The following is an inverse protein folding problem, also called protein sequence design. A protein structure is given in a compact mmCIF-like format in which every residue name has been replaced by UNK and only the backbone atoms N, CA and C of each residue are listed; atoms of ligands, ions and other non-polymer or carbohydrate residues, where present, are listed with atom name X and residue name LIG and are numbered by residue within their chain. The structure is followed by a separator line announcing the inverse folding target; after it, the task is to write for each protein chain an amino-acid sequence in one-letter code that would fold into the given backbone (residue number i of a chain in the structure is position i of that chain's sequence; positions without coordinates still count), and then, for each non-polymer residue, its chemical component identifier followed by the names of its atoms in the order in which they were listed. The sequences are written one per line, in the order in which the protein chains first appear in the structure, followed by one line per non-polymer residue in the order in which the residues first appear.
data_IF_980872990499
#
_entry.id   IF_980872990499
#
_cell.length_a   1.000
_cell.length_b   1.000
_cell.length_c   1.000
_cell.angle_alpha   90.00
_cell.angle_beta   90.00
_cell.angle_gamma   90.00
#
_symmetry.space_group_name_H-M   'P 1'
#
loop_
_entity.id
_entity.type
_entity.pdbx_description
1 polymer ?
#
# COMPACT_ATOMS: atom_id res chain seq x y z
N UNK A 1 -4.90 7.38 9.59
CA UNK A 1 -3.67 7.54 9.32
C UNK A 1 -3.68 6.65 8.13
N UNK A 2 -2.89 7.00 7.17
CA UNK A 2 -2.91 6.60 5.70
C UNK A 2 -2.24 5.33 5.49
N UNK A 3 -2.71 4.65 4.94
CA UNK A 3 -2.37 3.31 4.12
C UNK A 3 -2.25 3.67 2.40
N UNK A 4 -1.42 2.26 2.04
CA UNK A 4 -1.05 1.98 1.15
C UNK A 4 -1.28 0.69 0.75
N UNK A 5 -0.96 0.01 -0.53
CA UNK A 5 -0.35 -1.19 -1.37
C UNK A 5 1.06 -1.21 -1.61
N UNK A 6 2.17 -2.06 -0.98
CA UNK A 6 3.76 -2.31 -1.74
C UNK A 6 3.42 -2.34 -2.75
N UNK A 7 4.10 -2.14 -3.64
CA UNK A 7 3.99 -2.49 -4.90
C UNK A 7 4.57 -3.93 -5.59
N UNK A 8 5.45 -4.25 -5.01
CA UNK A 8 6.63 -5.70 -5.04
C UNK A 8 5.98 -6.32 -3.87
N UNK A 9 5.10 -6.48 -2.96
CA UNK A 9 4.61 -7.49 -2.22
C UNK A 9 3.45 -7.94 -2.43
N UNK A 10 2.36 -6.78 -2.68
CA UNK A 10 0.88 -6.26 -2.45
C UNK A 10 0.43 -5.83 -1.38
N UNK A 11 1.68 -6.13 0.26
CA UNK A 11 1.16 -6.25 1.34
C UNK A 11 0.72 -4.55 1.61
N UNK A 12 -0.27 -4.57 2.79
CA UNK A 12 -1.02 -3.34 3.15
C UNK A 12 -0.01 -2.59 4.06
N UNK A 13 0.58 -1.28 3.90
CA UNK A 13 1.55 -0.88 5.11
C UNK A 13 0.75 0.85 5.25
N UNK A 14 0.58 0.93 6.72
CA UNK A 14 0.98 2.78 7.01
C UNK A 14 1.84 3.55 6.18
N UNK A 15 1.87 4.16 5.78
CA UNK A 15 2.98 5.11 5.12
C UNK A 15 3.36 5.63 5.99
N UNK A 16 3.08 5.91 7.85
CA UNK A 16 4.35 6.24 8.51
C UNK A 16 5.57 4.97 8.68
N UNK A 17 5.32 3.97 8.50
CA UNK A 17 6.42 3.05 8.67
C UNK A 17 7.18 2.26 7.96
N UNK A 18 6.66 2.07 6.30
CA UNK A 18 7.57 2.11 5.14
C UNK A 18 7.96 3.01 4.69
N UNK A 19 8.47 2.42 3.45
CA UNK A 19 9.25 3.29 2.23
C UNK A 19 8.24 4.33 1.92
N UNK A 20 7.36 4.33 1.89
CA UNK A 20 5.96 5.44 1.22
C UNK A 20 6.99 6.57 0.63
N UNK A 21 6.22 7.55 1.71
CA UNK A 21 7.24 9.17 1.29
C UNK A 21 8.26 8.97 0.87
N UNK A 22 9.30 8.33 1.13
CA UNK A 22 10.47 8.39 0.43
C UNK A 22 10.57 7.88 -0.98
N UNK A 23 9.91 6.77 -1.30
CA UNK A 23 10.16 6.13 -2.50
C UNK A 23 9.27 7.15 -3.32
N UNK A 24 8.41 7.51 -3.24
CA UNK A 24 7.03 8.69 -3.32
C UNK A 24 8.11 9.48 -4.03
N UNK A 25 8.75 10.46 -3.20
CA UNK A 25 10.09 11.72 -3.30
C UNK A 25 11.03 11.17 -4.35
N UNK A 26 11.14 10.06 -4.14
CA UNK A 26 12.61 9.76 -5.03
C UNK A 26 12.15 8.86 -6.82
N UNK A 27 10.59 9.22 -6.72
CA UNK A 27 10.21 8.40 -8.03
C UNK A 27 10.49 6.64 -7.97
N UNK A 28 10.42 5.79 -7.15
CA UNK A 28 10.55 4.54 -6.82
C UNK A 28 9.51 4.21 -6.62
N UNK A 29 9.13 2.61 -6.94
CA UNK A 29 7.90 1.97 -6.29
C UNK A 29 7.65 2.25 -4.84
N UNK A 30 6.65 2.33 -4.66
CA UNK A 30 6.08 2.43 -3.14
C UNK A 30 6.16 0.98 -2.28
N UNK A 31 7.32 0.62 -1.21
CA UNK A 31 7.22 -0.36 -0.74
C UNK A 31 6.94 -0.45 0.57
N UNK A 32 6.74 -1.70 1.40
CA UNK A 32 6.09 -1.78 2.81
C UNK A 32 7.91 -1.77 3.00
N UNK A 33 7.81 -1.37 4.54
CA UNK A 33 8.83 -1.66 5.61
C UNK A 33 9.59 -3.37 5.29
N UNK A 34 9.28 -4.02 5.00
CA UNK A 34 10.08 -5.73 5.05
C UNK A 34 10.34 -4.96 3.22
N UNK A 35 9.74 -4.59 2.13
CA UNK A 35 10.65 -4.75 1.04
C UNK A 35 11.63 -3.59 0.88
N UNK A 36 11.36 -2.88 1.93
CA UNK A 36 12.16 -1.80 1.56
C UNK A 36 13.51 -1.62 2.38
N UNK A 37 13.36 -2.15 3.55
CA UNK A 37 14.27 -1.65 4.99
C UNK A 37 14.90 -3.93 5.14
N UNK A 38 13.75 -5.08 4.74
CA UNK A 38 14.13 -6.02 4.82
C UNK A 38 13.50 -6.68 6.14
N UNK A 39 12.86 -6.19 7.12
CA UNK A 39 12.32 -6.15 7.87
C UNK A 39 10.69 -5.88 7.96
N UNK A 40 9.72 -6.30 8.60
CA UNK A 40 8.28 -5.54 8.69
C UNK A 40 8.60 -5.23 10.29
N UNK A 41 7.79 -3.74 10.54
CA UNK A 41 7.68 -2.46 11.45
C UNK A 41 6.80 -3.47 12.77
N UNK A 42 6.09 -4.29 12.60
CA UNK A 42 5.56 -5.17 13.52
C UNK A 42 4.32 -4.53 14.60
N UNK A 43 3.98 -3.08 14.57
CA UNK A 43 3.16 -2.53 14.96
C UNK A 43 1.81 -2.63 14.65
N UNK A 44 1.51 -3.46 13.28
CA UNK A 44 0.31 -4.00 12.94
C UNK A 44 0.59 -5.22 12.00
N UNK A 45 -0.13 -6.45 12.17
CA UNK A 45 -1.10 -7.27 11.49
C UNK A 45 -0.18 -7.54 10.04
N UNK A 46 0.44 -8.22 9.16
CA UNK A 46 1.32 -7.93 7.73
C UNK A 46 -0.50 -8.43 7.08
N UNK A 47 -1.17 -7.69 6.80
CA UNK A 47 -2.10 -7.68 5.73
C UNK A 47 -1.79 -7.67 4.42
N UNK A 48 -2.21 -8.66 3.31
CA UNK A 48 -1.93 -8.84 1.92
C UNK A 48 -3.36 -7.93 1.05
N UNK A 49 -3.36 -7.10 0.20
CA UNK A 49 -4.70 -6.78 -0.51
C UNK A 49 -5.99 -7.82 -0.80
N UNK A 50 -4.94 -8.75 -1.37
CA UNK A 50 -6.43 -10.20 -1.79
C UNK A 50 -7.02 -10.20 -0.52
N UNK A 51 -6.87 -10.19 0.67
CA UNK A 51 -8.00 -10.13 1.50
C UNK A 51 -9.07 -10.06 1.75
N UNK A 52 -8.82 -8.32 1.31
CA UNK A 52 -9.92 -7.09 1.13
C UNK A 52 -10.71 -7.24 -0.19
N UNK A 53 -9.70 -7.90 -1.33
CA UNK A 53 -10.46 -7.92 -3.11
C UNK A 53 -10.61 -6.43 -2.98
N UNK A 54 -10.62 -6.47 -4.59
CA UNK A 54 -10.37 -4.84 -6.10
C UNK A 54 -11.69 -4.16 -5.35
N UNK A 55 -12.25 -4.28 -5.42
CA UNK A 55 -13.59 -3.29 -5.06
C UNK A 55 -13.57 -3.17 -3.82
N UNK A 56 -13.51 -3.03 -3.05
CA UNK A 56 -13.43 -2.96 -1.67
C UNK A 56 -12.15 -1.90 -1.00
N UNK A 57 -11.62 -2.13 -1.77
CA UNK A 57 -10.02 -0.99 -1.62
C UNK A 57 -10.21 -0.11 -2.33
N UNK A 58 -10.93 -0.07 -3.45
CA UNK A 58 -11.48 1.56 -4.51
C UNK A 58 -12.35 1.94 -3.84
N UNK A 59 -13.60 1.59 -3.36
CA UNK A 59 -14.30 1.89 -1.98
C UNK A 59 -13.35 2.56 -0.80
N UNK A 60 -12.84 1.97 -0.50
CA UNK A 60 -12.02 2.74 0.20
C UNK A 60 -11.10 4.25 0.32
N UNK A 61 -10.61 3.88 -0.75
CA UNK A 61 -9.60 5.20 -1.29
C UNK A 61 -10.49 6.13 -2.01
N UNK A 62 -12.23 5.60 -2.54
CA UNK A 62 -12.88 7.03 -2.75
C UNK A 62 -13.51 7.25 -1.27
N UNK A 63 -13.19 7.47 -0.03
CA UNK A 63 -13.49 7.85 0.89
C UNK A 63 -12.73 8.82 1.53
N UNK A 64 -11.70 9.08 0.72
CA UNK A 64 -10.45 10.32 0.71
C UNK A 64 -10.01 10.76 2.30
N UNK A 65 -9.64 9.67 2.89
CA UNK A 65 -9.79 9.65 3.94
C UNK A 65 -7.91 9.19 4.91
N UNK A 66 -7.39 9.07 3.85
CA UNK A 66 -5.91 8.09 4.04
C UNK A 66 -6.10 6.67 3.77
N UNK A 67 -7.49 6.06 3.66
CA UNK A 67 -7.36 4.69 3.34
C UNK A 67 -7.15 4.15 1.69
N UNK A 68 -6.48 3.36 1.53
CA UNK A 68 -5.33 2.52 0.62
C UNK A 68 -5.51 3.90 -1.03
N UNK A 69 -4.34 4.91 -0.38
CA UNK A 69 -4.18 6.02 -1.19
C UNK A 69 -3.93 5.69 -2.56
N UNK A 70 -3.14 4.47 -3.18
CA UNK A 70 -2.83 4.04 -4.57
C UNK A 70 -3.62 2.71 -4.55
N UNK A 71 -4.64 2.59 -4.23
CA UNK A 71 -5.29 1.08 -4.60
C UNK A 71 -5.73 1.57 -6.08
N UNK A 72 -6.13 2.32 -6.56
CA UNK A 72 -6.35 2.92 -8.41
C UNK A 72 -5.67 2.33 -9.03
N UNK A 73 -4.26 3.12 -8.67
CA UNK A 73 -3.00 3.13 -9.43
C UNK A 73 -2.35 1.90 -9.40
N UNK A 74 -2.69 1.24 -8.32
CA UNK A 74 -2.13 -0.26 -8.35
C UNK A 74 -2.39 -1.19 -9.46
N UNK A 75 -3.84 -1.64 -8.80
CA UNK A 75 -4.65 -2.28 -9.37
C UNK A 75 -4.40 -2.07 -10.63
N UNK A 76 -4.92 -0.68 -11.65
CA UNK A 76 -5.11 -0.43 -12.67
C UNK A 76 -3.10 -1.20 -13.24
N UNK A 77 -1.73 -0.39 -12.74
CA UNK A 77 -1.05 -1.32 -13.15
C UNK A 77 -0.67 -2.72 -13.07
N UNK A 78 -1.70 -3.51 -12.63
CA UNK A 78 -1.68 -4.75 -12.23
C UNK A 78 -2.69 -5.60 -13.05
N UNK A 79 -3.66 -4.43 -14.03
CA UNK A 79 -4.52 -5.10 -14.94
C UNK A 79 -5.83 -5.56 -14.44
N UNK A 80 -5.96 -5.24 -12.89
CA UNK A 80 -7.13 -5.91 -12.10
C UNK A 80 -8.31 -4.97 -11.97
N UNK A 81 -7.91 -3.65 -12.97
CA UNK A 81 -9.08 -2.69 -13.22
C UNK A 81 -8.99 -1.74 -14.30
#
# INVERSE_FOLDING_TARGET
MSSYICEKCGSIENTALGGYWKNLRDKKPVMCSECNFGNWHGEFPKEHWSKYGVKQLLEWEKRNDGSMINATEYFHRKGLV
#
